data_IF_995898049185
#
_entry.id   IF_995898049185
#
_cell.length_a   1.000
_cell.length_b   1.000
_cell.length_c   1.000
_cell.angle_alpha   90.00
_cell.angle_beta   90.00
_cell.angle_gamma   90.00
#
_symmetry.space_group_name_H-M   'P 1'
#
loop_
_entity.id
_entity.type
_entity.pdbx_description
1 polymer ?
#
# COMPACT_ATOMS: atom_id res chain seq x y z
N UNK A 1 -1.31 24.59 5.42
CA UNK A 1 -2.34 23.82 5.86
C UNK A 1 -1.48 22.65 5.30
N UNK A 2 -1.37 21.59 5.85
CA UNK A 2 -0.41 20.26 5.90
C UNK A 2 -1.52 18.85 5.06
N UNK A 3 -1.53 18.59 4.28
CA UNK A 3 -2.25 18.04 4.00
C UNK A 3 -2.46 16.40 4.63
N UNK A 4 -2.90 15.87 4.82
CA UNK A 4 -2.91 14.61 5.75
C UNK A 4 -3.25 13.80 4.89
N UNK A 5 -1.98 12.31 4.76
CA UNK A 5 -2.07 11.05 3.78
C UNK A 5 -3.29 10.46 4.42
N UNK A 6 -4.11 10.16 3.76
CA UNK A 6 -4.82 8.88 4.19
C UNK A 6 -4.61 7.65 3.60
N UNK A 7 -4.73 6.48 4.33
CA UNK A 7 -4.15 5.35 4.00
C UNK A 7 -5.35 4.08 4.47
N UNK A 8 -4.99 3.19 3.51
CA UNK A 8 -5.88 2.23 3.80
C UNK A 8 -4.92 1.19 3.07
N UNK A 9 -4.70 0.26 4.16
CA UNK A 9 -3.74 -0.80 4.37
C UNK A 9 -4.78 -2.11 4.19
N UNK A 10 -4.58 -2.77 3.16
CA UNK A 10 -4.57 -4.09 2.76
C UNK A 10 -3.67 -5.62 3.18
N UNK A 11 -3.99 -6.25 4.32
CA UNK A 11 -3.21 -7.00 5.07
C UNK A 11 -3.92 -8.62 5.06
N UNK A 12 -3.87 -9.40 5.33
CA UNK A 12 -4.53 -10.33 6.06
C UNK A 12 -3.96 -11.04 7.16
N UNK A 13 -2.30 -10.99 7.17
CA UNK A 13 -2.24 -11.03 8.45
C UNK A 13 -2.64 -10.48 10.09
N UNK A 14 -2.77 -10.56 10.91
CA UNK A 14 -3.28 -9.83 12.00
C UNK A 14 -2.12 -9.28 12.17
N UNK A 15 -0.59 -10.05 12.73
CA UNK A 15 0.30 -9.67 13.42
C UNK A 15 1.42 -8.23 12.20
N UNK A 16 0.98 -8.48 10.88
CA UNK A 16 1.82 -7.47 10.51
C UNK A 16 0.85 -6.16 10.08
N UNK A 17 -0.79 -6.40 9.91
CA UNK A 17 -1.39 -5.69 10.43
C UNK A 17 -1.22 -4.47 11.19
N UNK A 18 -1.27 -4.75 12.11
CA UNK A 18 -0.63 -4.19 14.05
C UNK A 18 0.27 -3.89 12.97
N UNK A 19 1.19 -4.24 12.97
CA UNK A 19 2.78 -3.42 12.62
C UNK A 19 2.98 -2.42 12.13
N UNK A 20 1.90 -2.44 10.94
CA UNK A 20 1.90 -1.69 9.81
C UNK A 20 1.23 -0.39 10.60
N UNK A 21 -0.03 -0.47 11.52
CA UNK A 21 -0.76 0.57 11.57
C UNK A 21 -0.31 1.45 12.98
N UNK A 22 0.52 0.70 13.62
CA UNK A 22 1.41 0.80 14.55
C UNK A 22 2.69 1.95 14.02
N UNK A 23 3.44 1.38 12.68
CA UNK A 23 4.30 2.16 12.50
C UNK A 23 3.87 3.57 11.61
N UNK A 24 2.69 3.23 10.65
CA UNK A 24 2.08 4.73 10.38
C UNK A 24 1.67 5.59 11.04
N UNK A 25 0.78 5.10 12.13
CA UNK A 25 0.28 6.01 13.68
C UNK A 25 1.29 6.87 14.41
N UNK A 26 2.57 6.75 14.63
CA UNK A 26 3.51 7.12 14.52
C UNK A 26 3.71 8.33 13.61
N UNK A 27 3.46 8.51 12.41
CA UNK A 27 3.72 9.82 11.69
C UNK A 27 1.85 10.92 11.57
N UNK A 28 2.49 12.08 12.49
CA UNK A 28 1.88 12.61 12.57
C UNK A 28 1.01 13.14 11.18
N UNK A 29 1.54 13.17 10.01
CA UNK A 29 0.72 13.63 8.82
C UNK A 29 0.48 12.60 8.35
N UNK A 30 0.10 11.05 8.72
CA UNK A 30 -0.50 9.98 8.25
C UNK A 30 -1.77 9.79 9.16
N UNK A 31 -3.16 9.06 8.31
CA UNK A 31 -4.02 8.55 9.46
C UNK A 31 -4.41 7.52 8.69
N UNK A 32 -4.71 6.10 9.01
CA UNK A 32 -5.07 5.09 8.53
C UNK A 32 -6.54 5.34 8.59
N UNK A 33 -7.38 5.31 7.25
CA UNK A 33 -8.67 5.38 6.92
C UNK A 33 -9.54 3.98 6.97
N UNK A 34 -8.63 3.00 6.53
CA UNK A 34 -9.71 1.89 6.69
C UNK A 34 -8.82 0.95 6.21
N UNK A 35 -8.88 -0.65 6.79
CA UNK A 35 -8.10 -1.67 6.66
C UNK A 35 -8.57 -2.71 6.21
N UNK A 36 -8.45 -3.14 5.41
CA UNK A 36 -9.04 -4.84 4.56
C UNK A 36 -8.17 -5.66 4.88
N UNK A 37 -8.94 -7.46 4.52
CA UNK A 37 -8.07 -8.46 4.74
C UNK A 37 -8.08 -9.03 3.29
N UNK A 38 -8.93 -8.87 2.62
CA UNK A 38 -8.76 -9.44 1.49
C UNK A 38 -8.55 -8.45 -0.25
N UNK A 39 -8.82 -8.94 -1.07
CA UNK A 39 -9.00 -8.17 -2.09
C UNK A 39 -10.27 -7.70 -2.68
N UNK A 40 -11.33 -8.31 -2.31
CA UNK A 40 -12.85 -7.17 -2.52
C UNK A 40 -12.63 -6.08 -1.76
N UNK A 41 -12.69 -6.53 0.00
CA UNK A 41 -12.76 -5.66 0.82
C UNK A 41 -11.50 -4.26 0.80
N UNK A 42 -10.37 -4.42 0.38
CA UNK A 42 -9.52 -3.45 -0.30
C UNK A 42 -10.42 -2.54 -1.22
N UNK A 43 -11.36 -3.35 -2.49
CA UNK A 43 -11.10 -2.75 -3.50
C UNK A 43 -12.74 -2.11 -3.01
N UNK A 44 -13.36 -2.51 -2.04
CA UNK A 44 -14.63 -1.66 -1.81
C UNK A 44 -14.08 -0.54 -0.73
N UNK A 45 -13.14 -0.57 -0.07
CA UNK A 45 -12.69 0.72 0.58
C UNK A 45 -11.88 1.73 0.14
N UNK A 46 -11.07 1.27 -1.15
CA UNK A 46 -10.68 2.35 -1.66
C UNK A 46 -11.56 3.36 -3.15
N UNK A 47 -12.75 2.68 -3.28
CA UNK A 47 -13.80 3.50 -3.38
C UNK A 47 -14.84 4.11 -2.62
N UNK A 48 -14.56 3.65 -1.32
CA UNK A 48 -15.41 4.57 -0.40
C UNK A 48 -14.65 5.98 0.31
N UNK A 49 -13.69 5.17 0.40
CA UNK A 49 -12.45 6.42 1.73
C UNK A 49 -12.14 7.50 0.74
N UNK A 50 -11.44 6.77 -1.00
CA UNK A 50 -10.79 7.30 -1.85
C UNK A 50 -9.09 7.65 -1.23
N UNK A 51 -8.68 7.22 -0.70
CA UNK A 51 -7.18 7.31 0.40
C UNK A 51 -6.11 8.19 -0.98
N UNK A 52 -5.41 8.73 -0.33
CA UNK A 52 -4.07 9.18 -1.03
C UNK A 52 -3.55 8.31 -1.54
N UNK A 53 -3.21 7.01 -0.18
CA UNK A 53 -1.83 6.38 -0.48
C UNK A 53 -3.06 4.54 -0.12
N UNK A 54 -2.63 3.54 -0.79
CA UNK A 54 -2.64 2.52 -0.69
C UNK A 54 -1.97 1.31 -0.07
N UNK A 55 -1.55 0.89 1.33
CA UNK A 55 -0.53 0.18 1.35
C UNK A 55 -1.03 -1.60 1.30
N UNK A 56 -0.88 -2.21 0.69
CA UNK A 56 -0.91 -3.62 0.27
C UNK A 56 0.43 -4.83 0.30
N UNK A 57 -0.29 -5.88 0.98
CA UNK A 57 0.49 -7.45 1.02
C UNK A 57 0.22 -7.73 -0.58
N UNK A 58 0.96 -8.35 -0.99
CA UNK A 58 1.07 -9.45 -2.26
C UNK A 58 -0.11 -10.33 -2.44
N UNK A 59 0.25 -10.77 -1.54
CA UNK A 59 -0.91 -12.14 -1.41
C UNK A 59 -1.52 -11.97 -0.28
N UNK A 60 -2.89 -12.16 -0.83
CA UNK A 60 -3.69 -11.96 -0.03
C UNK A 60 -4.90 -13.22 -0.43
N UNK A 61 -5.89 -13.23 -0.10
CA UNK A 61 -7.32 -13.87 0.22
C UNK A 61 -7.63 -13.17 -1.21
N UNK A 62 -8.44 -13.98 -2.32
CA UNK A 62 -9.02 -15.34 -2.29
C UNK A 62 -7.93 -16.47 -2.70
N UNK A 63 -6.88 -15.84 -3.52
CA UNK A 63 -5.74 -17.02 -4.07
C UNK A 63 -4.87 -16.69 -2.98
N UNK A 64 -4.41 -16.07 -2.15
CA UNK A 64 -3.19 -15.49 -2.03
C UNK A 64 -1.94 -15.57 -2.96
N UNK A 65 -1.73 -15.15 -4.40
CA UNK A 65 -0.61 -15.15 -5.01
C UNK A 65 -0.18 -14.04 -5.43
N UNK A 66 -1.41 -13.19 -6.05
CA UNK A 66 -0.85 -11.67 -6.63
C UNK A 66 -1.94 -10.83 -6.13
N UNK A 67 -2.86 -11.27 -5.27
CA UNK A 67 -4.41 -10.00 -5.31
C UNK A 67 -3.72 -8.35 -5.10
N UNK A 68 -2.63 -7.92 -4.08
CA UNK A 68 -1.66 -6.85 -3.98
C UNK A 68 -1.18 -6.32 -5.47
N UNK A 69 -0.87 -6.86 -6.09
CA UNK A 69 -0.22 -6.56 -7.78
C UNK A 69 -1.94 -6.13 -8.71
N UNK A 70 -2.37 -7.45 -8.48
CA UNK A 70 -3.67 -6.61 -9.27
C UNK A 70 -4.88 -6.01 -8.68
N UNK A 71 -4.39 -5.19 -7.11
CA UNK A 71 -5.10 -3.87 -6.71
C UNK A 71 -4.77 -3.19 -7.10
N UNK A 72 -2.97 -3.06 -7.51
CA UNK A 72 -2.50 -1.88 -8.06
C UNK A 72 -3.14 -1.48 -9.26
N UNK A 73 -2.83 -2.87 -10.45
CA UNK A 73 -3.38 -2.55 -11.69
C UNK A 73 -4.62 -2.35 -11.62
N UNK A 74 -5.61 -2.62 -11.03
CA UNK A 74 -6.84 -1.67 -11.05
C UNK A 74 -6.97 -0.40 -10.50
N UNK A 75 -6.33 -0.10 -9.36
CA UNK A 75 -6.44 1.46 -9.03
C UNK A 75 -5.25 2.27 -10.20
N UNK A 76 -4.83 1.74 -11.35
CA UNK A 76 -4.17 2.56 -11.99
C UNK A 76 -4.96 3.17 -13.36
N UNK A 77 -5.95 1.82 -13.62
CA UNK A 77 -7.24 2.58 -14.16
C UNK A 77 -8.33 3.42 -13.72
N UNK A 78 -8.87 2.70 -12.56
CA UNK A 78 -9.62 3.13 -11.99
C UNK A 78 -9.75 4.21 -11.08
N UNK A 79 -8.56 4.33 -10.32
CA UNK A 79 -8.23 5.57 -9.35
C UNK A 79 -6.92 6.19 -9.97
N UNK A 80 -6.05 6.40 -10.98
CA UNK A 80 -5.10 6.63 -11.30
C UNK A 80 -4.20 7.76 -10.36
N UNK A 81 -4.98 8.27 -9.22
CA UNK A 81 -4.14 9.45 -8.68
C UNK A 81 -3.91 9.13 -7.11
N UNK A 82 -4.47 8.01 -6.67
CA UNK A 82 -4.10 7.00 -5.73
C UNK A 82 -3.02 6.59 -5.71
N UNK A 83 -1.95 6.43 -4.76
CA UNK A 83 -0.87 5.90 -4.84
C UNK A 83 -0.61 4.79 -4.41
N UNK A 84 0.25 3.73 -4.40
CA UNK A 84 0.08 2.29 -3.68
C UNK A 84 1.72 2.08 -3.73
N UNK A 85 1.96 1.20 -2.43
CA UNK A 85 3.06 0.99 -1.56
C UNK A 85 3.13 -0.46 -1.99
N UNK A 86 3.58 -1.44 -2.26
CA UNK A 86 3.32 -3.21 -2.14
C UNK A 86 4.75 -3.30 -1.16
N UNK A 87 3.96 -4.33 -0.25
CA UNK A 87 4.78 -4.58 0.79
C UNK A 87 5.02 -6.40 0.55
N UNK A 88 6.30 -6.89 0.65
CA UNK A 88 6.20 -8.36 -0.22
C UNK A 88 7.71 -8.92 1.32
N UNK A 89 7.18 -10.02 1.25
CA UNK A 89 8.25 -10.59 2.22
C UNK A 89 10.06 -11.22 1.56
N UNK A 90 9.79 -11.01 0.25
CA UNK A 90 10.84 -10.85 -0.49
C UNK A 90 11.07 -10.43 -1.56
N UNK A 91 12.18 -9.94 -1.76
CA UNK A 91 12.53 -9.19 -3.20
C UNK A 91 12.35 -9.80 -4.34
N UNK A 92 11.35 -10.01 -4.80
CA UNK A 92 10.60 -11.02 -6.56
C UNK A 92 10.65 -9.75 -7.49
N UNK A 93 11.75 -9.73 -8.23
CA UNK A 93 11.53 -9.12 -9.68
C UNK A 93 10.71 -9.30 -10.26
N UNK A 94 9.70 -10.08 -10.59
CA UNK A 94 8.54 -10.80 -11.13
C UNK A 94 7.35 -9.66 -10.70
N UNK A 95 7.03 -9.42 -9.65
CA UNK A 95 6.30 -8.67 -8.43
C UNK A 95 6.21 -7.48 -8.66
N UNK A 96 7.51 -6.80 -8.85
CA UNK A 96 8.19 -5.46 -8.92
C UNK A 96 8.24 -4.90 -10.38
N UNK A 97 8.36 -5.76 -11.18
CA UNK A 97 8.35 -5.83 -12.63
C UNK A 97 6.15 -5.18 -13.08
N UNK A 98 5.83 -6.10 -12.67
CA UNK A 98 4.68 -6.52 -12.85
C UNK A 98 3.91 -5.25 -12.21
N UNK A 99 4.79 -4.73 -11.18
CA UNK A 99 4.06 -2.94 -10.30
C UNK A 99 4.32 -1.94 -11.43
N UNK A 100 5.63 -2.19 -11.79
CA UNK A 100 6.05 -0.66 -12.79
C UNK A 100 6.06 -0.61 -13.73
N UNK A 101 5.34 -1.91 -14.91
CA UNK A 101 4.73 -1.75 -15.96
C UNK A 101 4.49 -0.81 -16.39
N UNK A 102 4.02 0.05 -16.26
CA UNK A 102 3.05 1.54 -16.66
C UNK A 102 3.73 2.62 -16.07
N UNK A 103 4.56 2.56 -15.79
CA UNK A 103 5.88 3.29 -14.81
C UNK A 103 5.38 3.70 -13.83
N UNK A 104 6.81 4.35 -13.16
CA UNK A 104 6.75 4.38 -12.06
C UNK A 104 6.56 5.19 -10.26
N UNK A 105 5.53 6.29 -11.21
CA UNK A 105 4.93 7.59 -10.59
C UNK A 105 3.82 7.12 -9.39
N UNK A 106 3.65 7.36 -8.50
CA UNK A 106 2.78 7.12 -7.44
C UNK A 106 2.69 5.71 -6.97
N UNK A 107 4.18 4.90 -7.42
CA UNK A 107 4.22 3.40 -7.00
C UNK A 107 5.26 3.32 -6.35
N UNK A 108 5.17 2.36 -4.67
CA UNK A 108 6.30 1.67 -4.42
C UNK A 108 6.51 0.68 -4.10
N UNK A 109 7.60 -0.30 -3.60
CA UNK A 109 7.76 -1.28 -3.37
C UNK A 109 8.47 -1.27 -1.93
N UNK A 110 7.87 -1.96 -1.41
CA UNK A 110 8.37 -2.00 0.10
C UNK A 110 8.70 -3.72 0.98
N UNK A 111 9.93 -4.21 1.13
CA UNK A 111 10.18 -5.36 1.84
C UNK A 111 9.35 -5.15 3.26
N UNK A 112 8.58 -6.19 3.79
CA UNK A 112 8.00 -6.01 5.00
C UNK A 112 8.72 -6.54 6.11
N UNK A 113 10.30 -6.82 6.21
CA UNK A 113 11.48 -6.24 7.26
C UNK A 113 11.45 -4.91 7.17
N UNK A 114 11.34 -4.25 6.36
CA UNK A 114 11.66 -2.44 6.57
C UNK A 114 10.75 -2.12 7.78
N UNK A 115 9.08 -2.22 7.70
CA UNK A 115 8.13 -2.20 8.52
C UNK A 115 9.14 -1.87 9.45
N UNK A 116 9.82 -2.34 10.19
CA UNK A 116 10.21 -2.67 11.19
C UNK A 116 10.98 -1.53 11.71
N UNK A 117 11.30 -0.42 10.26
CA UNK A 117 12.38 0.65 10.50
C UNK A 117 10.80 2.14 10.37
N UNK A 118 10.60 2.14 11.30
CA UNK A 118 9.35 3.27 11.08
C UNK A 118 9.50 4.19 9.90
N UNK A 119 11.37 5.12 10.13
CA UNK A 119 11.44 5.92 9.40
C UNK A 119 11.85 5.77 7.68
N UNK A 120 11.56 4.22 7.46
CA UNK A 120 11.48 3.70 6.09
C UNK A 120 9.91 3.29 5.37
N UNK A 121 9.36 3.16 6.02
CA UNK A 121 7.72 3.49 5.87
C UNK A 121 7.06 4.83 5.79
N UNK A 122 7.87 5.38 6.42
CA UNK A 122 7.29 7.03 6.18
C UNK A 122 8.07 7.64 5.42
N UNK A 123 9.08 7.43 5.41
CA UNK A 123 10.14 8.23 3.84
C UNK A 123 9.12 7.60 2.47
N UNK A 124 8.95 6.25 2.57
CA UNK A 124 8.20 5.84 1.32
C UNK A 124 6.54 6.39 1.10
N UNK A 125 5.77 6.29 2.07
CA UNK A 125 4.94 6.86 2.20
C UNK A 125 4.47 8.41 1.42
N UNK A 126 5.62 9.08 2.10
CA UNK A 126 5.48 10.66 2.16
C UNK A 126 5.80 10.83 0.24
N UNK A 127 7.32 9.76 -0.01
CA UNK A 127 7.58 9.51 -1.72
C UNK A 127 6.25 9.41 -2.33
N UNK A 128 5.72 8.29 -1.98
CA UNK A 128 4.36 8.29 -3.14
C UNK A 128 2.84 9.23 -2.66
N UNK A 129 3.02 9.28 -1.89
CA UNK A 129 2.25 10.40 -1.82
C UNK A 129 2.57 11.74 -3.01
N UNK A 130 3.91 12.32 -3.11
CA UNK A 130 3.87 13.23 -3.70
C UNK A 130 4.03 12.72 -4.85
N UNK A 131 3.95 11.82 -5.81
CA UNK A 131 3.49 10.98 -6.77
C UNK A 131 5.45 10.20 -6.89
N UNK A 132 6.12 9.87 -6.29
CA UNK A 132 7.41 9.53 -6.44
C UNK A 132 7.22 8.02 -6.33
N UNK A 133 8.40 7.44 -5.95
CA UNK A 133 8.77 5.98 -6.02
C UNK A 133 9.24 5.87 -5.10
#
# INVERSE_FOLDING_TARGET
>A
MSDRISVVLAEDSLLVRDSVVRALSTDPDVTVVGVAEDYDAAVALVAERSPTIVVTDIRMPPTSTDEGIRLARWMRTAHPHIGVIVLSNYADPGYAAGLLERGTAGRGYLLKERVARFEELHDAVHQVADGGT
#
